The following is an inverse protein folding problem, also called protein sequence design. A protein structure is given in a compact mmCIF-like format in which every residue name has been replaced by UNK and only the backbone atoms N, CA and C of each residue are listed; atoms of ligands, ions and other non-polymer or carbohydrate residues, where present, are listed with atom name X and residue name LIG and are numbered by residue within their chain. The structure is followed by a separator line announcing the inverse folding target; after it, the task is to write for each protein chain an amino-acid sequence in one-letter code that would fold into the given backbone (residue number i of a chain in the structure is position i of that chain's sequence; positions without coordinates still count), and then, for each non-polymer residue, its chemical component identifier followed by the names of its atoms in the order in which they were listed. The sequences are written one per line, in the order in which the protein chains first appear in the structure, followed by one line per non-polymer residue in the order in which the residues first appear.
data_IF_288261294610
#
_entry.id   IF_288261294610
#
_cell.length_a   1.000
_cell.length_b   1.000
_cell.length_c   1.000
_cell.angle_alpha   90.00
_cell.angle_beta   90.00
_cell.angle_gamma   90.00
#
_symmetry.space_group_name_H-M   'P 1'
#
loop_
_entity.id
_entity.type
_entity.pdbx_description
1 polymer ?
#
# COMPACT_ATOMS: atom_id res chain seq x y z
N UNK A 1 -1.72 -4.93 16.10
CA UNK A 1 -1.63 -5.92 14.75
C UNK A 1 -0.67 -5.18 14.45
N UNK A 2 0.07 -6.39 14.17
CA UNK A 2 1.37 -6.55 12.71
C UNK A 2 0.33 -6.73 11.57
N UNK A 3 0.56 -6.08 10.88
CA UNK A 3 0.43 -5.77 9.80
C UNK A 3 1.58 -6.42 8.53
N UNK A 4 1.33 -7.85 8.58
CA UNK A 4 1.85 -8.48 7.12
C UNK A 4 1.70 -8.78 5.82
N UNK A 5 2.45 -7.97 5.06
CA UNK A 5 1.94 -7.51 3.38
C UNK A 5 2.21 -9.25 2.79
N UNK A 6 2.74 -10.33 3.50
CA UNK A 6 2.46 -11.39 2.87
C UNK A 6 1.20 -12.18 2.72
N UNK A 7 0.43 -11.66 3.63
CA UNK A 7 -0.92 -11.82 3.21
C UNK A 7 -1.94 -11.40 1.51
N UNK A 8 -0.85 -10.56 0.79
CA UNK A 8 -1.43 -10.29 -0.57
C UNK A 8 -1.62 -11.69 -1.33
N UNK A 9 -0.29 -12.24 -1.50
CA UNK A 9 -0.63 -13.23 -2.53
C UNK A 9 -1.11 -14.44 -1.85
N UNK A 10 -1.51 -15.02 -0.52
CA UNK A 10 -1.96 -16.43 -0.22
C UNK A 10 -3.29 -16.02 -0.44
N UNK A 11 -3.91 -17.17 -1.21
CA UNK A 11 -4.84 -17.38 -1.90
C UNK A 11 -6.39 -17.60 -0.73
N UNK A 12 -6.13 -17.01 0.12
CA UNK A 12 -6.97 -16.78 0.91
C UNK A 12 -7.01 -15.28 1.13
N UNK A 13 -6.28 -14.04 0.25
CA UNK A 13 -6.86 -13.14 0.03
C UNK A 13 -7.77 -12.87 -1.27
N UNK A 14 -6.92 -13.42 -1.97
CA UNK A 14 -8.04 -13.73 -3.54
C UNK A 14 -9.47 -14.48 -3.42
N UNK A 15 -9.75 -15.13 -2.78
CA UNK A 15 -11.17 -15.18 -1.71
C UNK A 15 -11.75 -14.84 -1.08
N UNK A 16 -10.98 -13.74 -0.29
CA UNK A 16 -11.86 -13.29 1.23
C UNK A 16 -11.62 -11.21 1.42
N UNK A 17 -10.63 -10.84 0.47
CA UNK A 17 -9.95 -9.68 0.19
C UNK A 17 -9.93 -9.01 -0.95
N UNK A 18 -10.29 -8.00 -1.71
CA UNK A 18 -11.31 -6.88 -1.40
C UNK A 18 -11.26 -6.20 -2.97
N UNK A 19 -12.63 -5.66 -2.73
CA UNK A 19 -13.00 -4.40 -3.59
C UNK A 19 -12.45 -4.70 -5.30
N UNK A 20 -12.95 -4.46 -5.72
CA UNK A 20 -12.51 -4.49 -7.63
C UNK A 20 -11.48 -3.85 -7.52
N UNK A 21 -11.27 -2.35 -7.17
CA UNK A 21 -10.57 -1.52 -7.47
C UNK A 21 -9.03 -1.70 -6.59
N UNK A 22 -9.15 -2.85 -5.34
CA UNK A 22 -7.62 -3.47 -4.81
C UNK A 22 -6.88 -4.47 -5.68
N UNK A 23 -7.91 -5.42 -6.64
CA UNK A 23 -7.43 -6.16 -7.58
C UNK A 23 -6.68 -5.29 -8.91
N UNK A 24 -7.33 -4.31 -9.19
CA UNK A 24 -7.06 -3.47 -10.13
C UNK A 24 -5.54 -2.80 -9.44
N UNK A 25 -5.25 -2.06 -8.66
CA UNK A 25 -3.92 -1.57 -8.00
C UNK A 25 -3.19 -2.37 -7.83
N UNK A 26 -3.32 -3.78 -7.79
CA UNK A 26 -2.32 -5.38 -7.45
C UNK A 26 -2.21 -4.88 -9.51
N UNK A 27 -2.74 -5.63 -9.79
CA UNK A 27 -2.79 -5.58 -11.55
C UNK A 27 -1.60 -4.57 -11.95
N UNK A 28 -1.81 -3.11 -12.00
CA UNK A 28 -1.42 -1.73 -12.54
C UNK A 28 0.15 -2.01 -12.01
N UNK A 29 -0.07 -2.11 -10.42
CA UNK A 29 2.22 -2.03 -9.89
C UNK A 29 2.24 -3.16 -10.54
N UNK A 30 2.01 -4.27 -10.81
CA UNK A 30 2.12 -5.53 -11.39
C UNK A 30 3.05 -5.13 -12.90
N UNK A 31 2.09 -4.85 -13.55
CA UNK A 31 2.85 -4.39 -15.09
C UNK A 31 3.47 -2.83 -15.10
N UNK A 32 3.30 -2.05 -14.26
CA UNK A 32 4.45 -1.21 -14.88
C UNK A 32 5.90 -1.21 -14.44
N UNK A 33 6.64 -0.29 -15.00
CA UNK A 33 7.72 -0.30 -14.81
C UNK A 33 8.37 0.33 -13.12
N UNK A 34 9.56 -0.49 -12.58
CA UNK A 34 9.78 -0.05 -11.02
C UNK A 34 9.93 1.12 -10.90
N UNK A 35 10.23 2.13 -11.27
CA UNK A 35 10.78 3.39 -10.98
C UNK A 35 9.44 4.45 -11.43
N UNK A 36 8.37 4.13 -11.95
CA UNK A 36 7.20 4.89 -12.28
C UNK A 36 7.18 6.11 -11.44
N UNK A 37 6.69 7.28 -11.71
CA UNK A 37 6.00 7.55 -10.44
C UNK A 37 4.65 7.42 -10.65
N UNK A 38 4.21 6.78 -11.31
CA UNK A 38 2.69 5.91 -11.45
C UNK A 38 2.51 4.80 -10.00
N UNK A 39 3.59 3.73 -10.01
CA UNK A 39 4.06 2.77 -9.11
C UNK A 39 4.35 3.11 -7.28
N UNK A 40 4.76 4.60 -7.41
CA UNK A 40 4.64 4.71 -6.18
C UNK A 40 3.26 5.47 -5.38
N UNK A 41 2.37 5.37 -6.65
CA UNK A 41 1.41 6.12 -6.45
C UNK A 41 0.21 5.09 -5.88
N UNK A 42 0.37 3.96 -6.86
CA UNK A 42 -0.85 3.19 -6.79
C UNK A 42 0.08 1.90 -5.66
N UNK A 43 0.82 2.01 -5.31
CA UNK A 43 1.12 1.10 -4.08
C UNK A 43 0.32 2.15 -2.69
N UNK A 44 0.87 3.41 -3.00
CA UNK A 44 -0.12 3.95 -1.51
C UNK A 44 -1.20 4.51 -1.55
N UNK A 45 -2.43 4.00 -2.71
CA UNK A 45 -3.55 4.11 -3.01
C UNK A 45 -3.50 2.52 -1.98
N UNK A 46 -3.02 1.27 -2.37
CA UNK A 46 -3.34 0.44 -2.26
C UNK A 46 -2.73 0.08 -0.16
N UNK A 47 -2.19 0.39 0.23
CA UNK A 47 -1.89 0.76 1.38
C UNK A 47 -3.32 1.48 1.92
N UNK A 48 -3.61 2.77 1.52
CA UNK A 48 -4.30 3.50 2.15
C UNK A 48 -6.00 2.46 1.78
N UNK A 49 -6.30 1.85 1.10
CA UNK A 49 -7.12 1.38 0.97
C UNK A 49 -7.68 0.35 1.74
N UNK A 50 -6.31 -0.27 2.95
CA UNK A 50 -6.34 -1.13 3.79
C UNK A 50 -5.99 -1.14 5.37
N UNK A 51 -5.98 0.41 5.11
CA UNK A 51 -5.61 1.22 6.68
C UNK A 51 -6.81 1.59 6.78
N UNK A 52 -7.63 0.76 7.82
CA UNK A 52 -8.49 1.99 8.16
C UNK A 52 -8.54 3.02 8.89
N UNK A 53 -8.86 4.23 8.07
CA UNK A 53 -8.13 5.80 8.00
C UNK A 53 -8.93 6.14 9.36
N UNK A 54 -10.14 5.70 9.77
CA UNK A 54 -11.12 6.43 10.76
C UNK A 54 -10.68 5.78 12.08
N UNK A 55 -9.67 4.76 12.35
CA UNK A 55 -9.34 3.85 13.54
C UNK A 55 -7.80 4.25 14.07
N UNK A 56 -7.05 4.54 12.77
CA UNK A 56 -5.49 4.80 13.24
C UNK A 56 -4.49 5.83 14.27
N UNK A 57 -4.72 5.63 14.92
CA UNK A 57 -3.53 6.57 15.77
C UNK A 57 -2.23 5.94 15.00
N UNK A 58 -1.80 6.00 13.85
CA UNK A 58 -0.58 5.61 13.17
C UNK A 58 0.80 5.95 13.64
N UNK A 59 1.02 4.95 14.26
CA UNK A 59 2.77 5.31 14.47
C UNK A 59 3.93 5.08 13.09
N UNK A 60 4.10 6.39 13.01
CA UNK A 60 5.25 6.35 12.19
C UNK A 60 5.97 5.11 11.49
N UNK A 61 6.51 4.51 12.58
CA UNK A 61 7.35 3.43 12.37
C UNK A 61 6.37 2.16 11.74
N UNK A 62 5.43 1.99 12.18
CA UNK A 62 4.71 1.25 11.98
C UNK A 62 3.80 1.62 10.27
N UNK A 63 3.73 2.55 9.91
CA UNK A 63 4.03 2.92 8.36
C UNK A 63 5.00 2.41 7.77
N UNK A 64 5.99 2.89 8.01
CA UNK A 64 7.72 2.25 7.47
C UNK A 64 7.73 1.06 7.30
N UNK A 65 7.12 0.32 8.44
CA UNK A 65 7.48 -1.29 8.26
C UNK A 65 6.04 -1.53 7.12
N UNK A 66 5.59 -0.89 7.00
CA UNK A 66 3.73 -1.45 6.29
C UNK A 66 4.09 -0.90 4.77
N UNK A 67 5.23 0.00 4.06
CA UNK A 67 5.85 0.68 3.40
C UNK A 67 6.58 0.22 2.51
N UNK A 68 7.68 -0.49 3.44
CA UNK A 68 8.88 -1.35 3.46
C UNK A 68 8.22 -2.98 2.99
N UNK A 69 7.24 -3.56 3.61
CA UNK A 69 6.94 -4.55 2.78
C UNK A 69 6.21 -4.60 1.57
N UNK A 70 5.47 -3.78 1.35
CA UNK A 70 4.72 -3.23 0.31
C UNK A 70 6.12 -3.35 -1.13
N UNK A 71 6.71 -2.53 -0.75
CA UNK A 71 7.74 -2.35 -1.86
C UNK A 71 8.69 -3.48 -1.95
N UNK A 72 8.96 -4.23 -1.13
CA UNK A 72 9.58 -5.46 -1.09
C UNK A 72 8.99 -6.48 -1.82
N UNK A 73 7.22 -6.84 -1.53
CA UNK A 73 6.19 -7.55 -2.12
C UNK A 73 6.45 -7.34 -3.54
N UNK A 74 6.55 -6.27 -4.13
CA UNK A 74 6.19 -5.78 -5.60
C UNK A 74 7.56 -5.60 -6.11
N UNK A 75 8.77 -5.60 -5.28
CA UNK A 75 10.41 -5.40 -6.02
C UNK A 75 10.38 -4.01 -6.53
N UNK A 76 9.22 -2.96 -6.26
CA UNK A 76 9.12 -1.67 -6.59
C UNK A 76 8.86 -1.07 -5.89
N UNK A 77 8.54 0.74 -6.50
CA UNK A 77 8.54 1.62 -5.65
C UNK A 77 9.60 3.03 -4.76
N UNK A 78 9.05 3.36 -4.53
CA UNK A 78 10.13 4.09 -3.72
C UNK A 78 9.99 4.26 -2.43
N UNK A 79 10.04 3.99 -0.74
CA UNK A 79 9.64 3.78 0.22
C UNK A 79 9.39 5.77 0.48
N UNK A 80 10.44 6.42 0.90
CA UNK A 80 9.95 7.89 0.80
C UNK A 80 9.03 8.33 0.27
N UNK A 81 9.25 8.60 -1.16
CA UNK A 81 7.49 8.79 -1.77
C UNK A 81 6.30 8.62 -1.56
N UNK A 82 6.66 7.32 -1.58
CA UNK A 82 5.35 6.52 -1.02
C UNK A 82 4.81 7.09 0.07
N UNK A 83 5.66 7.24 1.16
CA UNK A 83 5.37 7.43 2.75
C UNK A 83 5.01 8.97 2.71
N UNK A 84 5.85 10.02 1.63
CA UNK A 84 5.14 11.42 1.22
C UNK A 84 3.77 11.46 0.64
N UNK A 85 3.44 10.65 -0.01
CA UNK A 85 2.17 10.72 -0.66
C UNK A 85 0.89 10.48 0.13
N UNK A 86 1.12 8.96 1.31
CA UNK A 86 0.50 8.85 2.09
C UNK A 86 0.43 9.73 3.04
N UNK A 87 1.48 10.76 3.75
CA UNK A 87 1.33 11.64 4.49
C UNK A 87 0.48 13.14 4.27
N UNK A 88 0.63 13.12 2.64
CA UNK A 88 -0.27 14.32 2.31
C UNK A 88 -1.13 13.89 2.00
N UNK A 89 -1.55 12.77 1.78
CA UNK A 89 -3.32 12.52 2.04
C UNK A 89 -4.03 12.33 3.49
N UNK A 90 -3.33 12.13 4.16
CA UNK A 90 -3.57 12.13 5.69
C UNK A 90 -3.90 13.39 6.37
N UNK A 91 -2.99 14.11 5.75
CA UNK A 91 -2.76 15.86 6.58
C UNK A 91 -4.17 16.14 5.73
N UNK A 92 -4.73 16.31 4.33
CA UNK A 92 -5.70 16.41 3.71
C UNK A 92 -7.10 16.42 4.01
N UNK A 93 -7.24 14.73 4.66
CA UNK A 93 -8.38 14.38 5.70
C UNK A 93 -8.62 14.84 6.86
N UNK A 94 -8.41 15.94 7.59
CA UNK A 94 -7.90 16.31 8.93
C UNK A 94 -8.69 17.47 8.58
#
# INVERSE_FOLDING_TARGET
MNYNFTKFDNKEYYKNSTTSEVKSLVYKIRNQASDSPFVNFDISELILAHLPLSKMNYNESGLKETIFNATWYFRKGNEEKIFDIITEKLKASR
#
